data_IF_598575108323
#
_entry.id   IF_598575108323
#
_cell.length_a   1.000
_cell.length_b   1.000
_cell.length_c   1.000
_cell.angle_alpha   90.00
_cell.angle_beta   90.00
_cell.angle_gamma   90.00
#
_symmetry.space_group_name_H-M   'P 1'
#
loop_
_entity.id
_entity.type
_entity.pdbx_description
1 polymer ?
#
# COMPACT_ATOMS: atom_id res chain seq x y z
N UNK A 1 -3.95 -18.40 -30.02
CA UNK A 1 -3.21 -17.13 -30.12
C UNK A 1 -3.43 -17.00 -28.76
N UNK A 2 -2.17 -17.57 -28.40
CA UNK A 2 -1.51 -17.05 -26.82
C UNK A 2 -1.36 -15.62 -26.40
N UNK A 3 -2.17 -15.29 -25.55
CA UNK A 3 -1.94 -13.75 -25.06
C UNK A 3 -0.78 -13.54 -24.21
N UNK A 4 0.28 -14.41 -24.14
CA UNK A 4 1.06 -14.72 -22.96
C UNK A 4 2.35 -13.80 -23.08
N UNK A 5 2.33 -13.09 -24.89
CA UNK A 5 4.09 -12.77 -25.27
C UNK A 5 4.17 -11.38 -24.04
N UNK A 6 3.18 -10.82 -23.84
CA UNK A 6 3.44 -9.73 -22.78
C UNK A 6 4.31 -10.31 -21.32
N UNK A 7 3.96 -11.61 -21.00
CA UNK A 7 4.90 -12.40 -19.97
C UNK A 7 6.08 -12.89 -20.09
N UNK A 8 6.19 -13.58 -21.69
CA UNK A 8 7.20 -14.19 -21.66
C UNK A 8 8.13 -13.08 -22.07
N UNK A 9 7.97 -11.78 -23.05
CA UNK A 9 9.18 -10.73 -22.99
C UNK A 9 9.33 -9.25 -21.48
N UNK A 10 8.57 -9.69 -20.57
CA UNK A 10 8.61 -9.21 -19.95
C UNK A 10 10.03 -8.61 -19.27
N UNK A 11 11.28 -9.24 -19.62
CA UNK A 11 12.42 -9.61 -19.56
C UNK A 11 13.51 -8.92 -20.72
N UNK A 12 12.55 -9.42 -21.63
CA UNK A 12 13.70 -9.09 -22.94
C UNK A 12 13.93 -7.42 -23.20
N UNK A 13 12.68 -6.67 -22.74
CA UNK A 13 12.64 -5.18 -22.84
C UNK A 13 14.03 -4.62 -21.98
N UNK A 14 14.33 -5.12 -20.77
CA UNK A 14 15.21 -4.28 -19.83
C UNK A 14 16.84 -3.75 -21.04
N UNK A 15 17.10 -4.28 -21.71
CA UNK A 15 18.23 -4.11 -22.36
C UNK A 15 18.02 -2.76 -23.48
N UNK A 16 16.41 -3.09 -23.80
CA UNK A 16 16.27 -1.36 -24.59
C UNK A 16 15.76 -0.68 -23.84
N UNK A 17 15.75 -0.68 -22.39
CA UNK A 17 14.98 0.70 -21.75
C UNK A 17 16.54 1.30 -21.42
N UNK A 18 15.72 2.54 -21.28
CA UNK A 18 17.29 4.12 -20.86
C UNK A 18 17.36 3.85 -20.27
N UNK A 19 18.82 3.64 -19.78
CA UNK A 19 19.23 3.67 -18.16
C UNK A 19 18.62 5.17 -17.25
N UNK A 20 18.45 6.07 -17.71
CA UNK A 20 18.01 7.05 -17.04
C UNK A 20 16.31 7.34 -16.70
N UNK A 21 15.88 5.36 -17.13
CA UNK A 21 14.58 5.35 -17.12
C UNK A 21 14.45 4.62 -15.64
N UNK A 22 14.19 5.42 -14.24
CA UNK A 22 13.79 5.18 -13.33
C UNK A 22 12.45 5.13 -12.88
N UNK A 23 11.96 3.92 -13.01
CA UNK A 23 10.85 3.42 -12.60
C UNK A 23 10.78 3.95 -10.86
N UNK A 24 9.61 4.77 -10.60
CA UNK A 24 9.14 4.68 -9.30
C UNK A 24 9.60 2.91 -8.35
N UNK A 25 9.52 3.16 -7.25
CA UNK A 25 9.46 1.65 -6.67
C UNK A 25 8.14 1.04 -7.03
N UNK A 26 7.87 -0.43 -7.09
CA UNK A 26 7.01 -1.06 -7.06
C UNK A 26 6.13 -0.29 -5.41
N UNK A 27 4.90 -0.43 -5.49
CA UNK A 27 4.64 -0.06 -4.45
C UNK A 27 3.16 -1.56 -4.36
N UNK A 28 3.63 -1.55 -3.32
CA UNK A 28 1.73 -3.05 -2.98
C UNK A 28 0.94 -2.25 -1.60
N UNK A 29 -0.27 -2.03 -2.52
CA UNK A 29 -1.75 -1.19 -2.12
C UNK A 29 -2.14 -2.21 -0.65
N UNK A 30 -2.24 -1.68 0.93
CA UNK A 30 -2.83 -2.67 1.67
C UNK A 30 -4.13 -1.61 1.81
N UNK A 31 -4.98 -2.58 2.20
CA UNK A 31 -6.31 -1.50 2.63
C UNK A 31 -6.68 -1.57 3.81
N UNK A 32 -6.69 -1.30 4.54
CA UNK A 32 -7.46 -1.30 6.31
C UNK A 32 -8.28 -0.70 6.35
N UNK A 33 -9.89 -1.80 6.77
CA UNK A 33 -11.02 -1.51 6.12
C UNK A 33 -11.86 -1.02 7.87
N UNK A 34 -12.91 -0.28 8.17
CA UNK A 34 -13.60 0.05 9.10
C UNK A 34 -12.24 1.09 10.27
N UNK A 35 -11.77 1.81 10.10
CA UNK A 35 -10.75 2.57 10.59
C UNK A 35 -11.76 3.76 10.79
N UNK A 36 -11.81 4.08 12.38
CA UNK A 36 -12.81 5.57 13.00
C UNK A 36 -12.07 6.65 12.69
N UNK A 37 -12.65 7.38 11.64
CA UNK A 37 -12.44 8.71 11.23
C UNK A 37 -12.08 9.95 12.48
N UNK A 38 -11.75 9.94 13.74
CA UNK A 38 -10.52 10.20 14.43
C UNK A 38 -9.43 9.75 13.84
N UNK A 39 -8.93 9.01 13.75
CA UNK A 39 -7.75 8.87 13.49
C UNK A 39 -7.02 9.89 12.24
N UNK A 40 -5.55 10.64 12.23
CA UNK A 40 -5.62 11.36 11.66
C UNK A 40 -3.98 10.78 10.81
N UNK A 41 -4.54 10.40 9.58
CA UNK A 41 -2.72 9.82 9.02
C UNK A 41 -2.14 10.65 8.46
N UNK A 42 -1.97 11.57 8.85
CA UNK A 42 -1.08 12.78 8.71
C UNK A 42 -0.35 13.51 10.18
N UNK A 43 -0.76 12.77 10.83
CA UNK A 43 -0.31 13.10 11.85
C UNK A 43 1.41 12.05 12.66
N UNK A 44 1.84 12.49 12.83
CA UNK A 44 2.83 11.09 12.64
C UNK A 44 3.28 10.39 14.28
N UNK A 45 2.27 10.67 14.87
CA UNK A 45 2.20 9.64 16.07
C UNK A 45 1.54 8.99 16.02
N UNK A 46 -0.21 9.06 15.51
CA UNK A 46 -1.04 8.20 15.12
C UNK A 46 -0.21 6.90 13.77
N UNK A 47 0.85 7.68 12.72
CA UNK A 47 0.73 6.87 12.23
C UNK A 47 1.64 5.25 12.92
N UNK A 48 3.08 6.03 13.89
CA UNK A 48 3.57 5.12 14.32
C UNK A 48 2.93 4.22 15.15
N UNK A 49 2.28 4.62 15.50
CA UNK A 49 0.95 3.45 16.96
C UNK A 49 -0.01 2.42 15.94
N UNK A 50 -0.30 3.44 15.45
CA UNK A 50 -0.79 2.23 13.96
C UNK A 50 -0.44 1.04 13.73
N UNK A 51 0.98 1.30 12.65
CA UNK A 51 2.07 0.51 12.87
C UNK A 51 2.80 -0.42 13.84
N UNK A 52 3.13 0.04 14.85
CA UNK A 52 3.38 -0.68 15.98
C UNK A 52 1.89 -1.55 16.52
N UNK A 53 0.67 -1.13 16.56
CA UNK A 53 -0.04 -2.13 17.16
C UNK A 53 -0.55 -3.59 15.92
N UNK A 54 0.09 -3.15 14.84
CA UNK A 54 -0.10 -4.19 13.89
C UNK A 54 1.19 -4.82 13.40
N UNK A 55 2.89 -4.60 13.86
CA UNK A 55 3.72 -4.97 13.46
C UNK A 55 4.02 -4.65 12.16
N UNK A 56 3.79 -3.88 11.94
CA UNK A 56 3.96 -2.89 10.20
C UNK A 56 5.50 -2.46 10.87
N UNK A 57 6.53 -2.92 9.74
CA UNK A 57 8.02 -2.14 9.68
C UNK A 57 7.93 -0.81 8.90
N UNK A 58 7.74 0.39 9.53
CA UNK A 58 7.73 1.53 9.16
C UNK A 58 8.98 1.95 8.01
N UNK A 59 9.62 1.43 7.60
CA UNK A 59 10.80 1.60 6.89
C UNK A 59 10.04 0.74 5.58
N UNK A 60 9.47 0.17 5.58
CA UNK A 60 8.34 -0.47 4.44
C UNK A 60 7.27 -0.03 4.03
N UNK A 61 6.59 0.84 5.17
CA UNK A 61 5.46 1.86 4.43
C UNK A 61 5.81 3.16 3.98
N UNK A 62 5.85 3.07 3.14
CA UNK A 62 6.14 4.77 2.44
C UNK A 62 5.41 6.09 2.67
N UNK A 63 3.77 5.39 2.43
CA UNK A 63 3.04 6.18 2.63
C UNK A 63 1.56 6.03 3.21
N UNK A 64 0.79 6.66 3.93
CA UNK A 64 -0.47 6.20 4.77
C UNK A 64 -1.74 7.20 4.60
N UNK A 65 -2.95 6.81 3.88
CA UNK A 65 -4.13 7.86 3.73
C UNK A 65 -5.34 7.52 3.48
N UNK A 66 -6.72 7.98 3.16
CA UNK A 66 -8.11 8.00 3.53
C UNK A 66 -8.01 7.53 2.09
N UNK A 67 -8.45 6.29 2.06
CA UNK A 67 -9.21 5.82 0.57
C UNK A 67 -10.46 6.63 0.39
N UNK A 68 -10.70 8.05 -0.04
CA UNK A 68 -11.71 8.96 -0.63
C UNK A 68 -11.24 10.13 0.32
N UNK A 69 -12.47 10.70 1.10
CA UNK A 69 -12.98 11.58 2.20
C UNK A 69 -13.87 11.52 2.86
N UNK A 70 -14.04 10.53 4.53
CA UNK A 70 -14.49 9.73 5.13
C UNK A 70 -14.67 10.69 5.71
N UNK A 71 -14.08 11.48 6.53
CA UNK A 71 -14.18 12.56 7.43
C UNK A 71 -15.36 13.78 6.42
N UNK A 72 -15.11 14.33 5.36
CA UNK A 72 -15.63 15.38 4.39
C UNK A 72 -17.69 14.11 3.94
N UNK A 73 -17.69 13.02 4.18
CA UNK A 73 -19.12 12.59 3.88
C UNK A 73 -19.64 12.16 5.26
N UNK A 74 -19.20 12.42 6.49
CA UNK A 74 -19.70 12.40 7.66
C UNK A 74 -19.97 11.04 7.94
N UNK A 75 -19.16 9.93 8.05
CA UNK A 75 -18.67 8.56 7.93
C UNK A 75 -17.81 8.58 9.26
N UNK A 76 -18.58 7.74 10.35
CA UNK A 76 -18.20 7.67 11.40
C UNK A 76 -16.25 6.45 11.33
N UNK A 77 -16.75 5.70 9.95
CA UNK A 77 -15.53 4.96 9.70
C UNK A 77 -15.37 4.76 8.18
N UNK A 78 -13.47 4.49 7.89
CA UNK A 78 -13.13 4.99 6.71
C UNK A 78 -12.51 3.98 6.29
N UNK A 79 -11.71 4.02 5.33
CA UNK A 79 -11.12 2.57 4.63
C UNK A 79 -9.43 3.27 4.52
N UNK A 80 -8.41 3.48 5.40
CA UNK A 80 -6.87 3.31 4.94
C UNK A 80 -6.59 2.74 4.18
N UNK A 81 -5.59 3.39 2.94
CA UNK A 81 -4.87 2.76 1.79
C UNK A 81 -3.67 3.34 2.34
N UNK A 82 -2.95 2.09 2.45
CA UNK A 82 -1.07 1.91 3.09
C UNK A 82 -0.12 1.67 1.71
N UNK A 83 0.72 2.34 1.54
CA UNK A 83 1.60 1.43 0.35
C UNK A 83 2.69 1.36 1.09
N UNK A 84 3.13 -0.45 0.62
CA UNK A 84 4.02 -0.76 0.98
C UNK A 84 5.13 -1.03 -0.31
N UNK A 85 6.54 -1.31 0.56
CA UNK A 85 7.65 -1.54 -0.72
C UNK A 85 7.83 -2.70 -1.01
N UNK A 86 6.90 -3.52 -0.06
CA UNK A 86 7.43 -4.81 -0.61
C UNK A 86 5.98 -6.03 -0.13
N UNK A 87 6.30 -6.79 -1.06
CA UNK A 87 5.25 -7.87 -1.03
C UNK A 87 4.78 -9.14 -0.33
N UNK A 88 5.75 -8.82 1.18
CA UNK A 88 6.12 -9.67 1.31
C UNK A 88 4.91 -9.55 3.06
N UNK A 89 3.50 -9.68 2.80
CA UNK A 89 2.11 -9.26 3.68
C UNK A 89 1.81 -10.82 4.11
N UNK A 90 2.34 -12.00 4.39
CA UNK A 90 1.77 -13.15 5.00
C UNK A 90 1.16 -12.64 6.30
N UNK A 91 0.56 -11.54 6.94
CA UNK A 91 0.12 -10.91 8.03
C UNK A 91 -1.28 -10.27 8.16
N UNK A 92 -1.79 -9.80 6.65
CA UNK A 92 -3.20 -9.17 6.98
C UNK A 92 -4.17 -9.94 6.74
N UNK A 93 -3.64 -11.27 6.65
CA UNK A 93 -5.59 -12.27 6.01
C UNK A 93 -5.55 -13.29 7.22
N UNK A 94 -5.08 -12.94 8.18
CA UNK A 94 -5.41 -14.13 9.33
C UNK A 94 -5.91 -13.68 10.55
N UNK A 95 -7.26 -12.96 10.09
CA UNK A 95 -7.80 -12.54 11.59
C UNK A 95 -9.44 -12.48 11.49
N UNK A 96 -9.82 -13.09 10.49
CA UNK A 96 -11.30 -13.75 10.48
C UNK A 96 -11.60 -15.24 9.97
N UNK A 97 -11.31 -15.68 11.80
CA UNK A 97 -11.65 -16.70 11.77
C UNK A 97 -12.25 -17.13 12.97
#
# INVERSE_FOLDING_TARGET
MEARWLLTNRNNSTHLADPNFITSPTMFPILARSCPTEFDPEEENCRKELLNQNELDSSKIHNIRWLGHPKASDKSHGTLLLHSLTDNWSLCYSREA
#
